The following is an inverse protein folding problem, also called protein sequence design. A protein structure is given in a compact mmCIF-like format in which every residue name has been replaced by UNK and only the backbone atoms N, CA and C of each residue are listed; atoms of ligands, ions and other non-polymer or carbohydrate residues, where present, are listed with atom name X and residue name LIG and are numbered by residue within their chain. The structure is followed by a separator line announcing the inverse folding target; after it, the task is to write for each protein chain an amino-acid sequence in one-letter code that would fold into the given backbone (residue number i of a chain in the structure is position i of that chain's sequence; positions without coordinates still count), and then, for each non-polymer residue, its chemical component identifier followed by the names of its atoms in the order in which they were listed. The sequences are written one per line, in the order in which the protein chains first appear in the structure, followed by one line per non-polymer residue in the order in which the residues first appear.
data_IF_863107316362
#
_entry.id   IF_863107316362
#
_cell.length_a   1.000
_cell.length_b   1.000
_cell.length_c   1.000
_cell.angle_alpha   90.00
_cell.angle_beta   90.00
_cell.angle_gamma   90.00
#
_symmetry.space_group_name_H-M   'P 1'
#
loop_
_entity.id
_entity.type
_entity.pdbx_description
1 polymer ?
#
# COMPACT_ATOMS: atom_id res chain seq x y z
N UNK A 1 62.27 23.55 55.45
CA UNK A 1 61.32 24.84 55.13
C UNK A 1 61.48 23.61 53.40
N UNK A 2 59.84 23.08 53.16
CA UNK A 2 59.75 22.21 52.22
C UNK A 2 58.57 22.88 51.61
N UNK A 3 58.62 23.18 50.69
CA UNK A 3 57.17 24.13 49.03
C UNK A 3 56.63 22.38 49.14
N UNK A 4 55.55 22.69 49.10
CA UNK A 4 54.50 21.30 47.88
C UNK A 4 54.16 22.13 47.07
N UNK A 5 54.58 22.02 45.82
CA UNK A 5 53.66 22.31 44.72
C UNK A 5 52.38 21.28 44.58
N UNK A 6 51.40 22.51 43.93
CA UNK A 6 49.90 21.71 43.96
C UNK A 6 49.75 21.32 42.67
N UNK A 7 49.71 20.17 42.39
CA UNK A 7 49.68 20.41 40.74
C UNK A 7 48.02 19.76 40.59
N UNK A 8 47.34 20.89 39.60
CA UNK A 8 46.44 20.96 39.24
C UNK A 8 45.93 20.56 38.07
N UNK A 9 45.34 19.12 38.21
CA UNK A 9 45.28 18.38 36.57
C UNK A 9 43.58 18.81 36.53
N UNK A 10 43.11 19.40 35.42
CA UNK A 10 42.33 19.82 34.95
C UNK A 10 41.93 18.94 33.68
N UNK A 11 40.62 18.47 34.51
CA UNK A 11 40.27 17.01 33.38
C UNK A 11 39.01 18.13 32.45
N UNK A 12 39.29 18.06 31.16
CA UNK A 12 38.12 18.31 30.27
C UNK A 12 37.61 17.64 29.50
N UNK A 13 36.16 17.60 30.09
CA UNK A 13 35.21 16.79 29.63
C UNK A 13 35.20 17.29 28.11
N UNK A 14 35.01 16.77 27.14
CA UNK A 14 34.00 16.87 25.89
C UNK A 14 33.00 16.09 25.74
N UNK A 15 31.69 17.02 26.10
CA UNK A 15 30.48 16.25 25.88
C UNK A 15 30.22 15.81 24.58
N UNK A 16 30.21 15.45 23.63
CA UNK A 16 29.88 15.02 22.93
C UNK A 16 28.57 14.72 22.38
N UNK A 17 28.03 15.91 21.92
CA UNK A 17 26.50 16.41 21.65
C UNK A 17 25.87 14.99 20.09
N UNK A 18 25.48 14.25 20.66
CA UNK A 18 24.89 13.24 19.46
C UNK A 18 23.90 14.02 18.69
N UNK A 19 23.99 14.93 17.53
CA UNK A 19 22.74 14.93 17.03
C UNK A 19 22.52 13.91 16.55
N UNK A 20 20.68 13.84 16.76
CA UNK A 20 20.01 12.82 16.09
C UNK A 20 20.27 13.17 14.46
N UNK A 21 20.65 12.04 13.71
CA UNK A 21 20.58 11.64 12.62
C UNK A 21 19.33 11.80 12.08
N UNK A 22 18.96 12.89 11.51
CA UNK A 22 17.53 13.40 10.53
C UNK A 22 17.45 12.69 9.20
N UNK A 23 16.30 11.23 9.67
CA UNK A 23 16.43 10.42 8.25
C UNK A 23 16.06 11.39 7.61
N UNK A 24 16.94 10.85 6.15
CA UNK A 24 15.94 11.56 5.12
C UNK A 24 15.06 10.70 4.93
N UNK A 25 13.87 12.18 4.22
CA UNK A 25 12.74 12.09 3.77
C UNK A 25 12.82 10.43 2.30
N UNK A 26 12.24 9.24 2.40
CA UNK A 26 12.47 8.56 1.71
C UNK A 26 11.62 8.96 0.05
N UNK A 27 12.75 8.95 -1.01
CA UNK A 27 12.54 9.22 -2.04
C UNK A 27 11.06 8.60 -2.84
N UNK A 28 10.55 9.32 -3.88
CA UNK A 28 9.29 9.07 -4.08
C UNK A 28 9.55 8.25 -5.31
N UNK A 29 9.14 7.31 -5.43
CA UNK A 29 9.57 5.95 -6.87
C UNK A 29 8.25 6.38 -7.97
N UNK A 30 7.19 6.22 -7.38
CA UNK A 30 5.85 5.95 -8.70
C UNK A 30 4.56 6.50 -7.57
N UNK A 31 3.32 6.86 -8.29
CA UNK A 31 2.64 7.02 -8.53
C UNK A 31 1.92 6.23 -9.21
N UNK A 32 0.65 5.39 -8.38
CA UNK A 32 -0.45 5.09 -8.70
C UNK A 32 -1.83 5.79 -8.91
N UNK A 33 -2.53 6.10 -9.70
CA UNK A 33 -3.54 6.29 -9.59
C UNK A 33 -4.48 5.55 -10.60
N UNK A 34 -6.09 5.30 -9.83
CA UNK A 34 -6.92 4.99 -10.86
C UNK A 34 -8.51 4.85 -10.24
N UNK A 35 -9.12 5.00 -10.95
CA UNK A 35 -10.75 4.57 -10.41
C UNK A 35 -11.43 4.20 -11.44
N UNK A 36 -12.93 3.99 -11.38
CA UNK A 36 -13.55 4.04 -12.64
C UNK A 36 -14.97 2.09 -12.01
N UNK A 37 -15.32 1.46 -13.19
CA UNK A 37 -15.64 0.04 -12.58
C UNK A 37 -15.21 -0.93 -13.12
N UNK A 38 -15.21 -1.78 -12.92
CA UNK A 38 -14.40 -3.04 -12.82
C UNK A 38 -15.63 -4.33 -12.79
N UNK A 39 -15.63 -5.25 -13.76
CA UNK A 39 -16.44 -6.98 -13.45
C UNK A 39 -15.49 -7.65 -13.17
N UNK A 40 -15.46 -8.32 -12.04
CA UNK A 40 -14.91 -9.73 -11.65
C UNK A 40 -15.33 -10.98 -12.85
N UNK A 41 -14.17 -11.34 -12.62
CA UNK A 41 -13.83 -12.30 -14.10
C UNK A 41 -14.52 -13.47 -13.15
N UNK A 42 -14.77 -14.46 -14.30
CA UNK A 42 -15.26 -15.87 -14.15
C UNK A 42 -15.01 -17.03 -12.83
N UNK A 43 -13.62 -16.62 -12.79
CA UNK A 43 -12.17 -17.07 -12.17
C UNK A 43 -12.64 -16.54 -10.57
N UNK A 44 -13.40 -15.34 -9.92
CA UNK A 44 -13.41 -14.72 -9.12
C UNK A 44 -14.15 -15.83 -8.40
N UNK A 45 -13.85 -15.97 -6.77
CA UNK A 45 -14.92 -16.23 -5.76
C UNK A 45 -15.81 -15.43 -5.60
N UNK A 46 -15.74 -14.03 -5.71
CA UNK A 46 -17.02 -13.41 -5.89
C UNK A 46 -17.33 -12.95 -7.30
N UNK A 47 -18.53 -12.78 -7.51
CA UNK A 47 -19.12 -12.62 -8.54
C UNK A 47 -20.04 -10.53 -8.60
N UNK A 48 -19.52 -10.23 -9.93
CA UNK A 48 -20.17 -8.95 -9.66
C UNK A 48 -19.71 -7.85 -10.34
N UNK A 49 -20.02 -6.51 -10.39
CA UNK A 49 -19.39 -5.63 -11.33
C UNK A 49 -19.09 -4.51 -9.93
N UNK A 50 -17.87 -4.20 -9.60
CA UNK A 50 -17.50 -3.03 -8.19
C UNK A 50 -17.54 -1.57 -9.09
N UNK A 51 -17.26 -0.72 -8.02
CA UNK A 51 -16.80 0.77 -8.34
C UNK A 51 -15.52 0.69 -7.69
N UNK A 52 -14.14 1.03 -8.28
CA UNK A 52 -13.07 1.22 -6.78
C UNK A 52 -12.47 2.48 -7.50
N UNK A 53 -11.76 2.68 -6.64
CA UNK A 53 -10.17 3.99 -6.67
C UNK A 53 -9.45 3.46 -5.67
N UNK A 54 -8.24 3.60 -6.74
CA UNK A 54 -7.18 3.71 -5.93
C UNK A 54 -6.05 4.74 -6.19
N UNK A 55 -5.60 4.98 -5.29
CA UNK A 55 -4.49 6.01 -5.14
C UNK A 55 -3.07 5.24 -4.22
N UNK A 56 -1.87 5.55 -4.85
CA UNK A 56 -0.94 5.19 -3.35
C UNK A 56 0.12 6.00 -4.35
N UNK A 57 0.93 6.59 -3.38
CA UNK A 57 2.66 6.84 -3.91
C UNK A 57 3.94 5.61 -3.45
N UNK A 58 4.38 5.56 -4.32
CA UNK A 58 5.06 4.32 -3.76
C UNK A 58 6.57 5.44 -3.18
N UNK A 59 7.22 4.51 -1.96
CA UNK A 59 8.58 5.04 -1.88
C UNK A 59 9.59 4.06 -2.29
N UNK A 60 10.95 4.78 -2.01
CA UNK A 60 12.18 3.63 -2.01
C UNK A 60 12.37 3.27 -0.84
N UNK A 61 12.85 1.83 -0.45
CA UNK A 61 13.07 0.89 0.38
C UNK A 61 13.93 0.08 0.40
N UNK A 62 14.13 -0.55 1.52
CA UNK A 62 15.47 -1.36 1.88
C UNK A 62 15.59 -2.54 0.20
N UNK A 63 14.64 -2.67 -0.36
CA UNK A 63 14.86 -3.48 -1.58
C UNK A 63 14.27 -2.87 -2.69
N UNK A 64 15.32 -2.95 -4.05
CA UNK A 64 15.20 -2.63 -5.31
C UNK A 64 13.85 -2.78 -5.48
N UNK A 65 13.36 -3.80 -5.05
CA UNK A 65 11.64 -4.51 -5.63
C UNK A 65 10.30 -4.15 -4.47
N UNK A 66 10.69 -3.45 -3.86
CA UNK A 66 9.42 -3.15 -2.85
C UNK A 66 9.57 -1.67 -1.82
N UNK A 67 8.70 -1.16 -1.46
CA UNK A 67 9.39 -0.14 0.06
C UNK A 67 8.00 0.41 0.86
N UNK A 68 7.90 1.21 1.56
CA UNK A 68 6.85 1.87 2.51
C UNK A 68 5.90 2.46 0.84
N UNK A 69 4.81 2.19 1.12
CA UNK A 69 3.63 3.57 0.61
C UNK A 69 2.92 4.12 1.01
N UNK A 70 2.08 5.25 0.68
CA UNK A 70 1.09 5.64 1.22
C UNK A 70 0.03 6.00 0.10
N UNK A 71 -1.25 5.97 0.86
CA UNK A 71 -2.74 6.04 -0.42
C UNK A 71 -3.75 5.56 0.23
N UNK A 72 -4.75 4.77 -0.62
CA UNK A 72 -6.49 4.58 -0.10
C UNK A 72 -6.67 3.34 -1.29
N UNK A 73 -7.35 2.58 -1.19
CA UNK A 73 -8.16 1.69 -2.08
C UNK A 73 -9.32 1.20 -1.67
N UNK A 74 -10.63 1.62 -2.25
CA UNK A 74 -11.92 1.51 -2.09
C UNK A 74 -12.24 0.69 -3.47
N UNK A 75 -12.83 -0.64 -2.86
CA UNK A 75 -13.58 -1.61 -3.71
C UNK A 75 -15.35 -1.68 -3.30
N UNK A 76 -16.16 -1.24 -3.70
CA UNK A 76 -17.59 -1.32 -3.36
C UNK A 76 -18.00 -2.18 -4.47
N UNK A 77 -18.46 -2.99 -4.19
CA UNK A 77 -19.61 -4.33 -5.18
C UNK A 77 -20.68 -3.30 -5.24
N UNK A 78 -20.83 -3.31 -6.13
CA UNK A 78 -22.12 -2.49 -6.94
C UNK A 78 -23.46 -3.30 -6.79
N UNK A 79 -23.44 -4.94 -7.21
CA UNK A 79 -24.68 -5.32 -7.48
C UNK A 79 -24.50 -6.61 -6.36
N UNK A 80 -23.57 -6.50 -5.28
CA UNK A 80 -24.14 -7.19 -4.35
C UNK A 80 -23.05 -9.12 -4.76
N UNK A 81 -22.65 -9.36 -4.58
CA UNK A 81 -21.96 -10.96 -4.72
C UNK A 81 -22.85 -11.79 -4.37
N UNK A 82 -22.95 -12.71 -5.23
CA UNK A 82 -23.52 -13.84 -5.30
C UNK A 82 -22.84 -14.72 -4.04
N UNK A 83 -22.08 -14.45 -3.77
CA UNK A 83 -21.14 -15.54 -2.62
C UNK A 83 -20.79 -14.71 -0.99
N UNK A 84 -20.27 -13.45 -0.94
CA UNK A 84 -20.17 -12.20 0.17
C UNK A 84 -20.06 -10.99 -0.55
N UNK A 85 -21.21 -10.48 -0.56
CA UNK A 85 -21.85 -8.99 -1.12
C UNK A 85 -21.05 -8.32 0.09
N UNK A 86 -20.10 -7.28 -0.18
CA UNK A 86 -19.71 -6.54 0.22
C UNK A 86 -18.56 -5.33 -0.04
N UNK A 87 -18.57 -4.26 0.81
CA UNK A 87 -16.88 -3.10 0.52
C UNK A 87 -15.83 -3.33 1.04
N UNK A 88 -14.76 -3.38 -0.10
CA UNK A 88 -13.64 -3.61 1.23
C UNK A 88 -13.03 -2.02 0.75
N UNK A 89 -12.06 -1.31 2.02
CA UNK A 89 -11.52 0.12 2.27
C UNK A 89 -10.41 0.01 3.12
N UNK A 90 -9.36 0.02 2.61
CA UNK A 90 -8.37 0.79 3.10
C UNK A 90 -7.31 1.76 3.29
N UNK A 91 -6.24 1.60 3.50
CA UNK A 91 -4.87 2.69 3.99
C UNK A 91 -3.86 1.57 3.16
N UNK A 92 -3.12 2.05 1.91
CA UNK A 92 -1.73 1.27 1.14
C UNK A 92 -0.54 1.52 2.57
N UNK A 93 0.37 0.54 3.24
CA UNK A 93 1.33 0.63 4.13
C UNK A 93 2.46 0.46 3.09
N UNK A 94 2.26 -0.57 2.24
CA UNK A 94 3.56 -1.14 1.46
C UNK A 94 2.98 -1.42 -0.02
N UNK A 95 4.42 -1.73 -1.05
CA UNK A 95 4.52 -2.11 -2.08
C UNK A 95 5.74 -3.22 -2.56
N UNK A 96 5.50 -3.83 -3.76
CA UNK A 96 5.90 -4.60 -3.83
C UNK A 96 6.21 -4.72 -5.58
N UNK A 97 7.31 -4.97 -6.38
CA UNK A 97 7.50 -5.33 -7.54
C UNK A 97 7.13 -6.65 -7.65
N UNK A 98 6.51 -7.01 -8.43
CA UNK A 98 6.93 -8.98 -8.18
C UNK A 98 7.78 -9.20 -10.01
N UNK A 99 8.16 -10.32 -9.32
CA UNK A 99 9.35 -10.40 -10.76
C UNK A 99 8.62 -10.62 -12.13
N UNK A 100 7.19 -11.25 -12.48
CA UNK A 100 6.66 -10.89 -13.62
C UNK A 100 6.08 -9.55 -14.03
N UNK A 101 7.03 -8.58 -13.43
CA UNK A 101 6.79 -6.83 -13.38
C UNK A 101 4.97 -6.51 -12.87
N UNK A 102 4.19 -7.22 -12.39
CA UNK A 102 3.17 -6.68 -11.25
C UNK A 102 3.22 -5.79 -10.41
N UNK A 103 3.11 -5.10 -9.88
CA UNK A 103 3.03 -4.28 -8.63
C UNK A 103 1.87 -5.02 -7.40
N UNK A 104 2.37 -5.43 -6.35
CA UNK A 104 1.16 -5.43 -5.44
C UNK A 104 1.30 -4.64 -4.41
N UNK A 105 -0.10 -4.45 -3.78
CA UNK A 105 0.31 -3.03 -2.86
C UNK A 105 -0.35 -3.69 -1.87
N UNK A 106 -0.03 -3.57 -0.68
CA UNK A 106 -0.58 -4.41 1.11
C UNK A 106 -1.32 -3.28 1.67
N UNK A 107 -2.20 -3.47 1.74
CA UNK A 107 -3.43 -2.38 2.53
C UNK A 107 -3.64 -3.23 3.65
N UNK A 108 -3.81 -1.73 4.94
CA UNK A 108 -4.71 -2.23 6.14
C UNK A 108 -5.91 -1.79 5.96
N UNK A 109 -6.97 -2.51 6.09
CA UNK A 109 -8.30 -2.27 5.97
C UNK A 109 -9.44 -2.98 6.81
N UNK A 110 -10.81 -2.61 6.16
CA UNK A 110 -11.60 -3.44 6.40
C UNK A 110 -12.72 -3.54 5.85
N UNK A 111 -13.37 -4.50 5.70
CA UNK A 111 -14.44 -5.55 5.35
C UNK A 111 -16.02 -4.81 5.85
N UNK A 112 -16.82 -4.58 5.27
CA UNK A 112 -18.08 -4.05 5.00
C UNK A 112 -19.42 -4.78 4.52
N UNK A 113 -19.63 -5.94 5.08
CA UNK A 113 -20.92 -7.08 4.04
C UNK A 113 -21.87 -6.43 4.24
N UNK A 114 -22.48 -6.42 3.04
CA UNK A 114 -23.97 -6.08 2.50
C UNK A 114 -25.03 -6.57 2.90
N UNK A 115 -26.07 -6.33 3.36
CA UNK A 115 -26.93 -4.99 3.36
C UNK A 115 -26.29 -4.65 4.67
N UNK A 116 -26.12 -3.99 5.02
CA UNK A 116 -26.42 -2.78 6.43
C UNK A 116 -24.93 -3.33 8.01
N UNK A 117 -24.06 -4.44 7.43
CA UNK A 117 -23.17 -4.61 7.91
C UNK A 117 -21.60 -3.97 8.51
N UNK A 118 -22.18 -3.76 9.97
CA UNK A 118 -21.16 -3.53 10.50
C UNK A 118 -19.30 -3.44 10.14
N UNK A 119 -18.62 -2.46 10.18
CA UNK A 119 -16.89 -2.53 9.21
C UNK A 119 -16.12 -3.61 10.50
N UNK A 120 -15.75 -4.65 9.55
CA UNK A 120 -15.12 -5.74 10.51
C UNK A 120 -13.20 -5.38 10.00
N UNK A 121 -12.13 -5.60 10.98
CA UNK A 121 -11.13 -4.97 10.05
C UNK A 121 -10.59 -5.76 9.44
N UNK A 122 -10.25 -6.09 8.22
CA UNK A 122 -9.12 -7.06 7.19
C UNK A 122 -8.31 -6.57 6.62
N UNK A 123 -7.23 -6.81 6.94
CA UNK A 123 -6.22 -6.53 5.58
C UNK A 123 -6.17 -7.16 3.93
N UNK A 124 -5.62 -7.17 3.65
CA UNK A 124 -6.11 -7.17 1.80
C UNK A 124 -4.53 -6.50 1.14
N UNK A 125 -4.88 -7.00 -0.14
CA UNK A 125 -3.44 -6.96 -0.87
C UNK A 125 -3.89 -6.61 -2.10
N UNK A 126 -3.78 -5.91 -3.24
CA UNK A 126 -4.42 -5.66 -4.35
C UNK A 126 -3.02 -5.54 -5.48
N UNK A 127 -2.85 -6.43 -6.57
CA UNK A 127 -2.36 -6.72 -7.30
C UNK A 127 -2.45 -6.09 -8.77
N UNK A 128 -1.94 -4.88 -9.15
CA UNK A 128 -2.01 -4.57 -10.39
C UNK A 128 -1.57 -5.41 -11.77
N UNK A 129 -2.08 -6.22 -12.43
CA UNK A 129 -1.35 -7.21 -13.18
C UNK A 129 -1.37 -6.60 -14.24
N UNK A 130 -2.18 -5.27 -15.00
CA UNK A 130 -2.28 -4.53 -16.06
C UNK A 130 -2.55 -3.31 -15.95
N UNK A 131 -1.92 -2.15 -16.52
CA UNK A 131 -2.11 -0.69 -16.30
C UNK A 131 -2.87 -0.44 -17.33
N UNK A 132 -3.74 0.48 -17.73
CA UNK A 132 -4.61 0.97 -18.69
C UNK A 132 -5.89 1.58 -18.60
N UNK A 133 -6.76 1.23 -19.44
CA UNK A 133 -8.19 1.36 -19.43
C UNK A 133 -9.36 0.43 -19.41
N UNK A 134 -10.32 0.19 -19.80
CA UNK A 134 -11.78 -0.02 -20.20
C UNK A 134 -11.10 -1.44 -20.85
N UNK A 135 -11.50 -2.85 -20.63
CA UNK A 135 -10.67 -3.65 -21.26
C UNK A 135 -9.27 -3.87 -21.27
N UNK A 136 -8.17 -3.66 -20.55
CA UNK A 136 -7.19 -3.60 -20.46
C UNK A 136 -6.45 -3.49 -19.08
N UNK A 137 -6.96 -2.53 -17.97
CA UNK A 137 -6.69 -2.67 -16.71
C UNK A 137 -7.19 -3.91 -16.29
N UNK A 138 -6.16 -4.46 -15.52
CA UNK A 138 -6.67 -5.88 -14.69
C UNK A 138 -5.90 -5.80 -13.32
N UNK A 139 -6.92 -6.58 -12.12
CA UNK A 139 -6.28 -6.16 -10.98
C UNK A 139 -6.65 -7.48 -9.96
N UNK A 140 -6.50 -7.89 -8.79
CA UNK A 140 -6.81 -9.19 -8.45
C UNK A 140 -6.85 -8.31 -6.72
N UNK A 141 -7.57 -8.58 -5.98
CA UNK A 141 -7.78 -8.64 -4.40
C UNK A 141 -7.18 -9.36 -4.35
N UNK A 142 -6.84 -9.86 -2.92
CA UNK A 142 -6.50 -11.41 -1.87
C UNK A 142 -6.21 -10.86 -0.46
N UNK A 143 -7.29 -11.47 0.04
CA UNK A 143 -6.95 -11.99 1.65
C UNK A 143 -6.03 -13.23 2.54
N UNK A 144 -5.07 -12.46 2.57
CA UNK A 144 -4.05 -13.35 2.79
C UNK A 144 -3.52 -14.15 1.45
N UNK A 145 -3.79 -15.18 1.58
CA UNK A 145 -3.35 -16.34 0.40
C UNK A 145 -4.15 -16.58 -0.29
N UNK A 146 -5.68 -16.08 -0.14
CA UNK A 146 -6.53 -16.33 -1.04
C UNK A 146 -7.46 -15.54 -1.75
N UNK A 147 -7.26 -15.54 -2.98
CA UNK A 147 -7.75 -14.65 -4.10
C UNK A 147 -8.93 -14.20 -4.25
N UNK A 148 -9.82 -13.01 -4.08
CA UNK A 148 -10.88 -12.86 -3.20
C UNK A 148 -11.67 -12.48 -4.60
N UNK A 149 -11.20 -11.73 -5.56
CA UNK A 149 -11.72 -11.18 -6.63
C UNK A 149 -10.31 -11.29 -7.99
N UNK A 150 -10.73 -11.39 -8.98
CA UNK A 150 -9.72 -11.13 -10.46
C UNK A 150 -10.93 -9.88 -10.73
N UNK A 151 -10.37 -8.42 -11.46
CA UNK A 151 -11.39 -7.76 -12.10
C UNK A 151 -10.60 -7.06 -13.50
N UNK A 152 -11.41 -6.91 -14.21
CA UNK A 152 -11.06 -6.31 -15.84
C UNK A 152 -11.74 -5.32 -15.58
N UNK A 153 -10.76 -4.05 -15.83
CA UNK A 153 -11.83 -2.64 -15.54
C UNK A 153 -12.94 -2.78 -16.91
N UNK A 154 -14.48 -2.25 -16.90
CA UNK A 154 -15.50 -1.54 -17.55
C UNK A 154 -15.18 -0.58 -18.34
N UNK A 155 -15.42 0.45 -17.02
CA UNK A 155 -14.90 1.89 -17.29
C UNK A 155 -13.51 2.16 -16.62
N UNK A 156 -13.25 3.57 -16.86
CA UNK A 156 -11.87 4.61 -16.04
C UNK A 156 -10.89 3.49 -16.52
N UNK A 157 -9.60 3.67 -15.84
CA UNK A 157 -8.45 3.37 -15.87
C UNK A 157 -7.69 3.27 -14.81
N UNK A 158 -6.65 2.77 -14.08
CA UNK A 158 -5.23 2.52 -13.83
C UNK A 158 -4.35 2.97 -14.62
N UNK A 159 -3.40 3.90 -13.77
CA UNK A 159 -2.39 4.82 -14.41
C UNK A 159 -1.04 4.46 -13.00
N UNK A 160 0.23 4.12 -14.02
CA UNK A 160 1.10 4.59 -13.05
C UNK A 160 2.30 5.61 -13.66
N UNK A 161 2.36 6.36 -12.77
CA UNK A 161 3.83 7.65 -13.02
C UNK A 161 4.93 6.93 -12.32
N UNK A 162 6.06 6.86 -13.06
CA UNK A 162 7.59 6.70 -12.51
C UNK A 162 7.81 8.70 -11.73
N UNK A 163 8.66 8.86 -10.86
CA UNK A 163 9.33 10.03 -10.48
C UNK A 163 10.59 10.03 -10.98
#
# INVERSE_FOLDING_TARGET
MRSFGLLVVAVLTAVLFAYPATASPASVVATINGGGTAIMDPESFAQGTTAFSIHATLYEGDTANGGPAKGHIDCVDQQGSSTIPGNIFGEVTSWVRNPDGTITLNVVGKFVSQPGGHPVPQDFSVTIQRFGGAGVGHWTLSVGTFTFCIETLSSGQIVMRDS
#
